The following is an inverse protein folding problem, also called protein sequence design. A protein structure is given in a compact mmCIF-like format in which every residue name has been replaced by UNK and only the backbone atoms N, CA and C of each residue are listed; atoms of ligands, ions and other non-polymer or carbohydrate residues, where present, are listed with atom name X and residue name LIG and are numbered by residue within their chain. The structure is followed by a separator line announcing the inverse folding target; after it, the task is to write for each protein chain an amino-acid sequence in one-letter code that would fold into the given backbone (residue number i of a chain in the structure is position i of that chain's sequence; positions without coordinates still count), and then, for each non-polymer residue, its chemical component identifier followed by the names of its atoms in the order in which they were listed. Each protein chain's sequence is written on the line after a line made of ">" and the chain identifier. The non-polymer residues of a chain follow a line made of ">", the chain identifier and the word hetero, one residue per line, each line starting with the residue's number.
data_IF_776199161825
#
_entry.id   IF_776199161825
#
_cell.length_a   1.000
_cell.length_b   1.000
_cell.length_c   1.000
_cell.angle_alpha   90.00
_cell.angle_beta   90.00
_cell.angle_gamma   90.00
#
_symmetry.space_group_name_H-M   'P 1'
#
loop_
_entity.id
_entity.type
_entity.pdbx_description
1 polymer ?
#
# COMPACT_ATOMS: atom_id res chain seq x y z
N UNK A 1 -24.68 -1.35 1.45
CA UNK A 1 -23.57 -1.28 0.32
C UNK A 1 -23.53 -2.95 -0.34
N UNK A 2 -23.34 -2.97 -1.20
CA UNK A 2 -23.33 -4.01 -1.92
C UNK A 2 -21.78 -5.14 -1.58
N UNK A 3 -22.34 -6.02 -1.69
CA UNK A 3 -21.31 -6.95 -1.20
C UNK A 3 -19.91 -6.52 -2.13
N UNK A 4 -18.93 -6.55 -2.14
CA UNK A 4 -17.60 -6.47 -2.89
C UNK A 4 -17.36 -8.08 -3.01
N UNK A 5 -16.97 -8.25 -4.28
CA UNK A 5 -15.88 -9.51 -4.82
C UNK A 5 -15.01 -10.13 -3.58
N UNK A 6 -14.30 -8.88 -3.58
CA UNK A 6 -12.78 -9.05 -2.55
C UNK A 6 -12.91 -8.33 -1.37
N UNK A 7 -12.09 -8.78 -0.24
CA UNK A 7 -12.24 -8.01 0.84
C UNK A 7 -10.82 -7.27 0.37
N UNK A 8 -9.95 -7.98 0.14
CA UNK A 8 -8.45 -7.58 -0.53
C UNK A 8 -7.73 -7.18 -1.76
N UNK A 9 -7.62 -6.12 -2.29
CA UNK A 9 -6.39 -6.25 -3.65
C UNK A 9 -4.87 -6.12 -3.39
N UNK A 10 -4.10 -6.60 -3.90
CA UNK A 10 -2.81 -6.63 -3.53
C UNK A 10 -2.28 -5.83 -5.37
N UNK A 11 -2.14 -4.46 -5.22
CA UNK A 11 -2.03 -3.90 -7.12
C UNK A 11 -0.12 -3.65 -6.86
N UNK A 12 0.10 -4.36 -7.84
CA UNK A 12 1.49 -4.13 -7.54
C UNK A 12 2.48 -5.57 -7.40
N UNK A 13 1.88 -6.64 -7.29
CA UNK A 13 2.11 -7.77 -6.76
C UNK A 13 3.31 -8.24 -7.32
N UNK A 14 3.52 -7.86 -8.50
CA UNK A 14 5.16 -8.74 -9.34
C UNK A 14 6.11 -7.73 -8.56
N UNK A 15 6.45 -6.60 -8.15
CA UNK A 15 6.96 -5.86 -7.55
C UNK A 15 8.00 -6.15 -6.25
N UNK A 16 8.91 -5.67 -5.84
CA UNK A 16 9.61 -6.14 -4.70
C UNK A 16 8.92 -6.65 -3.30
N UNK A 17 8.15 -5.27 -2.80
CA UNK A 17 7.60 -4.86 -1.81
C UNK A 17 6.25 -5.82 -2.15
N UNK A 18 5.52 -5.85 -3.07
CA UNK A 18 4.30 -6.69 -3.61
C UNK A 18 4.43 -7.65 -3.31
N UNK A 19 5.67 -8.59 -3.73
CA UNK A 19 5.39 -10.13 -3.71
C UNK A 19 5.54 -10.36 -1.85
N UNK A 20 6.24 -9.66 -1.53
CA UNK A 20 6.33 -10.12 -0.47
C UNK A 20 5.07 -9.81 0.91
N UNK A 21 4.46 -8.96 0.42
CA UNK A 21 2.94 -9.00 0.64
C UNK A 21 2.41 -10.03 0.84
N UNK A 22 2.26 -10.64 -0.58
CA UNK A 22 1.88 -11.49 -1.18
C UNK A 22 2.07 -13.10 -0.53
N UNK A 23 3.48 -13.17 -0.07
CA UNK A 23 3.65 -14.24 0.43
C UNK A 23 3.25 -14.07 2.05
N UNK A 24 3.41 -13.11 2.71
CA UNK A 24 2.99 -12.92 3.78
C UNK A 24 1.58 -12.94 4.29
N UNK A 25 0.83 -12.65 3.24
CA UNK A 25 -1.24 -13.22 3.37
C UNK A 25 -1.03 -15.02 2.69
N UNK A 26 -0.02 -15.17 2.02
CA UNK A 26 -0.36 -16.64 1.65
C UNK A 26 -0.18 -17.50 2.97
N UNK A 27 1.20 -17.12 3.76
CA UNK A 27 1.50 -17.84 5.14
C UNK A 27 0.58 -17.01 6.49
N UNK A 28 -0.12 -16.17 6.36
CA UNK A 28 -0.89 -15.55 7.13
C UNK A 28 -2.68 -16.19 7.22
N UNK A 29 -2.81 -15.41 6.59
CA UNK A 29 -4.73 -15.79 6.05
C UNK A 29 -4.81 -16.91 4.87
N UNK A 30 -5.24 -18.12 6.05
CA UNK A 30 -5.31 -19.26 4.88
C UNK A 30 -6.73 -19.60 5.39
N UNK A 31 -7.40 -18.90 5.81
CA UNK A 31 -9.02 -18.48 5.53
C UNK A 31 -10.11 -17.20 6.06
N UNK A 32 -11.05 -16.95 5.47
CA UNK A 32 -11.72 -15.97 5.63
C UNK A 32 -11.20 -14.66 5.19
N UNK A 33 -10.50 -14.44 4.86
CA UNK A 33 -10.14 -13.52 3.24
C UNK A 33 -9.99 -13.52 1.90
N UNK A 34 -10.96 -13.22 1.30
CA UNK A 34 -10.99 -13.05 -0.07
C UNK A 34 -10.38 -12.17 -0.67
N UNK A 35 -9.31 -12.78 -1.20
CA UNK A 35 -8.19 -11.77 -1.92
C UNK A 35 -7.50 -11.89 -3.50
N UNK A 36 -7.26 -11.02 -4.00
CA UNK A 36 -6.97 -11.20 -5.47
C UNK A 36 -5.24 -10.28 -5.54
N UNK A 37 -4.64 -10.93 -6.42
CA UNK A 37 -3.24 -9.78 -7.14
C UNK A 37 -4.26 -8.93 -8.41
N UNK A 38 -3.03 -8.08 -8.73
CA UNK A 38 -3.26 -7.48 -9.41
C UNK A 38 -1.67 -6.32 -10.01
N UNK A 39 -1.86 -5.81 -10.97
CA UNK A 39 -1.06 -5.51 -11.91
C UNK A 39 -1.10 -5.42 -13.43
N UNK A 40 0.03 -5.02 -14.43
CA UNK A 40 -0.11 -4.94 -15.99
C UNK A 40 0.32 -6.60 -17.09
N UNK A 41 1.22 -7.37 -16.00
CA UNK A 41 1.14 -7.95 -16.55
C UNK A 41 0.59 -9.40 -16.18
N UNK A 42 -0.25 -10.18 -16.58
CA UNK A 42 -0.66 -10.99 -17.00
C UNK A 42 0.57 -12.25 -16.18
N UNK A 43 0.95 -12.40 -17.31
CA UNK A 43 2.21 -13.59 -17.53
C UNK A 43 3.22 -13.41 -15.53
N UNK A 44 3.05 -12.18 -15.64
CA UNK A 44 4.05 -12.02 -14.09
C UNK A 44 3.11 -12.14 -13.09
N UNK A 45 2.06 -11.96 -12.90
CA UNK A 45 1.35 -11.95 -12.20
C UNK A 45 1.08 -13.75 -11.94
N UNK A 46 1.27 -14.47 -12.98
CA UNK A 46 1.19 -16.24 -12.86
C UNK A 46 2.28 -16.28 -12.06
N UNK A 47 3.02 -16.24 -12.07
CA UNK A 47 4.60 -16.31 -11.61
C UNK A 47 4.41 -16.19 -10.32
N UNK A 48 3.75 -15.08 -9.72
CA UNK A 48 3.89 -15.04 -8.43
C UNK A 48 2.85 -15.92 -8.06
N UNK A 49 1.50 -15.87 -8.95
CA UNK A 49 0.95 -17.18 -8.46
C UNK A 49 1.24 -18.20 -7.81
N UNK A 50 2.42 -19.06 -8.83
CA UNK A 50 2.95 -20.11 -8.68
C UNK A 50 4.05 -20.27 -7.38
N UNK A 51 4.38 -19.23 -7.24
CA UNK A 51 5.36 -18.93 -5.94
C UNK A 51 4.31 -18.76 -4.45
N UNK A 52 3.52 -18.56 -4.77
CA UNK A 52 2.20 -18.65 -3.78
C UNK A 52 1.98 -19.74 -3.26
N UNK A 53 1.50 -20.70 -4.77
CA UNK A 53 1.16 -22.04 -4.46
C UNK A 53 2.37 -22.81 -3.86
N UNK A 54 3.53 -22.88 -4.19
CA UNK A 54 4.58 -23.59 -3.46
C UNK A 54 4.68 -23.18 -1.48
N UNK A 55 3.94 -22.25 -1.24
CA UNK A 55 3.77 -21.65 0.18
C UNK A 55 2.44 -22.20 0.51
N UNK A 56 1.52 -21.84 0.00
CA UNK A 56 0.24 -22.29 0.08
C UNK A 56 -0.63 -22.87 -1.23
N UNK A 57 -1.12 -24.33 -1.21
CA UNK A 57 -1.66 -25.28 -1.98
C UNK A 57 -3.34 -24.41 -2.43
N UNK A 58 -3.53 -23.98 -1.70
CA UNK A 58 -4.79 -23.07 -2.34
C UNK A 58 -4.95 -22.16 -2.77
N UNK A 59 -4.20 -21.43 -2.89
CA UNK A 59 -3.83 -20.47 -4.00
C UNK A 59 -3.95 -20.63 -5.54
N UNK A 60 -4.02 -21.71 -5.98
CA UNK A 60 -3.38 -22.26 -7.29
C UNK A 60 -4.80 -21.88 -8.22
N UNK A 61 -6.36 -21.63 -7.61
CA UNK A 61 -7.01 -20.58 -8.08
C UNK A 61 -7.40 -18.92 -7.47
N UNK A 62 -5.96 -18.54 -6.81
CA UNK A 62 -5.98 -17.19 -6.42
C UNK A 62 -6.31 -16.08 -7.90
N UNK A 63 -7.29 -15.44 -7.85
CA UNK A 63 -8.07 -14.77 -8.70
C UNK A 63 -6.72 -13.87 -8.78
N UNK A 64 -6.31 -13.10 -10.64
CA UNK A 64 -5.40 -12.00 -11.22
C UNK A 64 -6.07 -10.98 -11.89
N UNK A 65 -5.71 -9.92 -11.73
CA UNK A 65 -6.51 -8.41 -12.32
C UNK A 65 -5.60 -8.40 -13.18
N UNK A 66 -5.92 -7.48 -14.17
CA UNK A 66 -4.66 -7.05 -15.53
C UNK A 66 -5.27 -5.56 -14.56
N UNK A 67 -4.33 -4.69 -14.16
CA UNK A 67 -4.18 -2.96 -13.98
C UNK A 67 -3.39 -2.48 -14.43
N UNK A 68 -3.49 -1.03 -14.93
CA UNK A 68 -2.52 -0.56 -15.23
C UNK A 68 -2.26 0.90 -15.07
N UNK A 69 -1.88 1.45 -14.65
CA UNK A 69 -1.35 3.01 -13.81
C UNK A 69 -2.00 4.22 -15.35
N UNK A 70 -1.46 3.49 -16.42
CA UNK A 70 -1.86 4.44 -17.32
C UNK A 70 -3.32 4.33 -17.82
N UNK A 71 -4.27 3.37 -17.23
CA UNK A 71 -5.67 3.35 -17.58
C UNK A 71 -6.40 3.56 -16.70
N UNK A 72 -6.94 4.25 -16.62
CA UNK A 72 -8.09 5.10 -15.46
C UNK A 72 -9.19 3.91 -15.34
N UNK A 73 -10.05 3.16 -16.76
CA UNK A 73 -10.72 2.56 -16.52
C UNK A 73 -10.48 1.21 -15.90
N UNK A 74 -9.50 0.56 -16.11
CA UNK A 74 -8.85 -0.96 -15.42
C UNK A 74 -8.49 -0.55 -13.80
N UNK A 75 -8.14 0.74 -13.31
CA UNK A 75 -8.00 0.71 -11.80
C UNK A 75 -9.59 1.04 -11.69
N UNK A 76 -10.88 1.89 -12.23
CA UNK A 76 -12.07 1.70 -11.68
C UNK A 76 -12.47 0.32 -11.61
N UNK A 77 -12.28 -0.26 -12.74
CA UNK A 77 -12.79 -1.96 -12.94
C UNK A 77 -12.29 -2.78 -11.61
N UNK A 78 -10.77 -2.51 -11.43
CA UNK A 78 -10.02 -3.23 -10.41
C UNK A 78 -10.30 -2.89 -9.20
N UNK A 79 -10.63 -1.62 -8.52
CA UNK A 79 -11.25 -1.16 -7.51
C UNK A 79 -13.07 -1.29 -6.91
N UNK A 80 -13.42 -1.03 -8.03
CA UNK A 80 -14.68 -1.66 -8.07
C UNK A 80 -15.05 -3.05 -7.42
N UNK A 81 -13.89 -3.95 -7.23
CA UNK A 81 -14.39 -5.13 -6.73
C UNK A 81 -14.03 -5.03 -5.58
N UNK A 82 -13.13 -4.34 -4.95
CA UNK A 82 -12.74 -4.62 -3.80
C UNK A 82 -13.49 -3.73 -2.31
N UNK A 83 -12.92 -4.32 -0.77
CA UNK A 83 -13.50 -3.25 -0.01
C UNK A 83 -11.73 -2.21 0.25
N UNK A 84 -10.54 -2.95 -0.32
CA UNK A 84 -9.53 -2.30 0.51
C UNK A 84 -8.31 -3.08 -1.27
N UNK A 85 -7.83 -1.62 -1.32
CA UNK A 85 -6.81 -1.73 -2.09
C UNK A 85 -5.37 -1.70 -1.58
N UNK A 86 -4.41 -2.45 -1.60
CA UNK A 86 -2.85 -1.90 -1.32
C UNK A 86 -2.24 -1.86 -2.51
N UNK A 87 -1.71 -0.81 -2.71
CA UNK A 87 -0.43 -0.07 -3.72
C UNK A 87 0.68 -0.54 -3.48
N UNK A 88 1.32 -1.30 -4.00
CA UNK A 88 3.09 -1.13 -3.99
C UNK A 88 3.29 -0.86 -5.28
N UNK A 89 2.59 0.35 -6.08
CA UNK A 89 3.59 1.11 -7.36
C UNK A 89 4.07 2.35 -7.17
N UNK A 90 5.38 2.02 -7.38
CA UNK A 90 5.69 3.61 -7.27
C UNK A 90 6.62 3.56 -8.41
N UNK A 91 7.57 4.70 -8.80
CA UNK A 91 7.19 5.92 -8.28
C UNK A 91 5.64 6.57 -7.75
N UNK A 92 5.34 6.68 -6.76
CA UNK A 92 4.35 7.02 -6.47
C UNK A 92 3.83 8.65 -6.88
N UNK A 93 4.16 9.74 -6.94
CA UNK A 93 4.69 10.53 -7.63
C UNK A 93 3.97 10.75 -9.05
N UNK A 94 4.49 9.93 -9.84
CA UNK A 94 4.02 9.43 -11.36
C UNK A 94 3.14 8.43 -11.16
N UNK A 95 2.80 7.45 -11.00
CA UNK A 95 1.63 6.27 -10.67
C UNK A 95 0.87 6.28 -9.65
N UNK A 96 0.79 6.95 -8.38
CA UNK A 96 0.03 6.66 -6.95
C UNK A 96 -1.27 7.20 -7.23
N UNK A 97 -1.31 8.58 -7.99
CA UNK A 97 -2.72 9.30 -8.08
C UNK A 97 -3.82 8.86 -8.91
N UNK A 98 -3.85 7.99 -10.10
CA UNK A 98 -4.71 7.51 -11.03
C UNK A 98 -5.44 6.26 -9.73
N UNK A 99 -5.04 5.74 -9.17
CA UNK A 99 -5.28 4.91 -8.16
C UNK A 99 -5.90 5.24 -6.95
N UNK A 100 -5.42 6.21 -6.38
CA UNK A 100 -6.38 7.10 -5.43
C UNK A 100 -7.49 8.07 -5.86
N UNK A 101 -7.50 8.23 -7.05
CA UNK A 101 -9.39 8.71 -7.64
C UNK A 101 -9.67 7.68 -7.92
N UNK A 102 -9.49 6.54 -8.23
CA UNK A 102 -10.20 5.01 -8.67
C UNK A 102 -10.54 4.88 -7.26
N UNK A 103 -9.97 4.56 -6.51
CA UNK A 103 -10.47 4.03 -4.69
C UNK A 103 -11.46 5.16 -4.23
N UNK A 104 -11.53 6.13 -4.55
CA UNK A 104 -12.43 7.50 -4.09
C UNK A 104 -13.79 7.04 -4.54
N UNK A 105 -13.54 7.14 -6.29
CA UNK A 105 -14.76 7.17 -7.04
C UNK A 105 -15.43 6.23 -6.57
N UNK A 106 -14.85 4.51 -6.65
CA UNK A 106 -15.34 3.66 -6.25
C UNK A 106 -15.91 3.03 -4.62
N UNK A 107 -15.25 4.02 -4.07
CA UNK A 107 -15.85 3.74 -2.51
C UNK A 107 -15.41 2.75 -1.91
N UNK A 108 -14.16 3.05 -2.30
CA UNK A 108 -12.95 1.56 -2.20
C UNK A 108 -11.34 2.12 -0.94
N UNK A 109 -11.52 1.30 0.27
CA UNK A 109 -10.35 2.38 1.07
C UNK A 109 -8.75 1.71 0.07
N UNK A 110 -7.73 2.68 0.67
CA UNK A 110 -6.90 2.40 0.11
C UNK A 110 -5.53 2.47 1.44
N UNK A 111 -4.15 1.90 0.82
CA UNK A 111 -3.23 1.50 1.15
C UNK A 111 -2.08 1.78 0.51
N UNK A 112 -1.45 2.08 0.85
CA UNK A 112 0.27 2.42 0.41
C UNK A 112 1.09 2.14 1.09
N UNK A 113 2.64 1.60 0.50
CA UNK A 113 4.29 1.77 0.94
C UNK A 113 4.92 2.82 0.66
N UNK A 114 3.93 3.92 0.18
CA UNK A 114 5.21 4.96 -0.42
C UNK A 114 6.36 5.85 0.84
N UNK A 115 7.27 6.12 -0.03
CA UNK A 115 7.76 7.37 1.20
C UNK A 115 7.82 8.83 0.52
N UNK A 116 7.52 8.79 -0.58
CA UNK A 116 7.17 10.23 -0.87
C UNK A 116 6.65 10.99 -0.58
N UNK A 117 6.71 11.73 0.36
CA UNK A 117 6.24 12.60 1.18
C UNK A 117 5.43 13.64 0.53
N UNK A 118 5.98 14.07 -0.73
CA UNK A 118 5.42 15.38 -1.79
C UNK A 118 4.31 14.58 -2.48
N UNK A 119 4.23 13.44 -2.54
CA UNK A 119 2.64 12.45 -3.06
C UNK A 119 1.99 12.39 -2.19
N UNK A 120 2.50 12.32 -0.81
CA UNK A 120 1.14 12.13 0.29
C UNK A 120 0.95 13.37 0.36
N UNK A 121 1.78 14.86 0.44
CA UNK A 121 0.89 16.13 0.68
C UNK A 121 0.10 16.48 -0.69
N UNK A 122 0.65 15.93 -1.64
CA UNK A 122 -0.73 16.86 -2.70
C UNK A 122 -2.01 15.73 -3.03
N UNK A 123 -2.16 14.27 -2.39
CA UNK A 123 -2.91 13.24 -2.09
C UNK A 123 -4.00 14.44 -1.08
N UNK A 124 -3.75 14.86 0.37
CA UNK A 124 -4.36 15.06 1.50
C UNK A 124 -4.50 16.84 0.49
N UNK A 125 -4.04 17.42 -0.10
CA UNK A 125 -4.65 18.26 -0.28
C UNK A 125 -5.61 18.52 -1.55
N UNK A 126 -5.34 17.37 -2.11
CA UNK A 126 -6.54 17.32 -3.78
C UNK A 126 -7.58 16.52 -3.37
N UNK A 127 -7.61 15.25 -2.44
CA UNK A 127 -8.37 14.23 -2.14
C UNK A 127 -9.27 14.05 -0.99
N UNK A 128 -8.68 15.31 0.02
CA UNK A 128 -8.88 14.69 1.99
C UNK A 128 -10.71 15.05 1.96
N UNK A 129 -10.96 16.32 1.07
CA UNK A 129 -12.53 16.39 1.37
C UNK A 129 -13.58 15.73 0.36
N UNK A 130 -13.07 14.73 -0.22
CA UNK A 130 -13.84 14.33 -1.52
C UNK A 130 -13.76 12.63 -0.44
N UNK A 131 -12.56 12.24 0.05
CA UNK A 131 -12.56 10.88 0.73
C UNK A 131 -13.59 11.35 2.09
N UNK A 132 -13.82 12.21 2.69
CA UNK A 132 -14.46 12.36 3.95
C UNK A 132 -16.09 11.97 3.17
N UNK A 133 -16.48 12.52 2.53
CA UNK A 133 -17.42 12.87 1.73
C UNK A 133 -18.37 11.71 1.14
N UNK A 134 -17.02 10.39 0.97
CA UNK A 134 -17.42 9.31 0.47
C UNK A 134 -17.20 8.26 1.59
N UNK A 135 -17.29 8.54 2.59
CA UNK A 135 -16.50 7.70 3.83
C UNK A 135 -15.16 6.90 3.11
N UNK A 136 -14.37 7.47 2.55
CA UNK A 136 -13.07 6.07 1.65
C UNK A 136 -11.77 6.77 2.76
N UNK A 137 -11.66 5.55 3.81
CA UNK A 137 -10.11 5.54 4.09
C UNK A 137 -8.54 5.32 3.30
N UNK A 138 -8.08 6.25 3.16
CA UNK A 138 -6.67 6.74 2.43
C UNK A 138 -5.52 6.54 3.96
N UNK A 139 -4.45 5.21 3.78
CA UNK A 139 -3.58 5.42 4.93
C UNK A 139 -1.80 5.46 3.64
N UNK A 140 -1.69 6.05 3.50
CA UNK A 140 -0.57 6.16 2.97
C UNK A 140 0.30 5.76 3.74
N UNK A 141 1.65 5.41 3.15
CA UNK A 141 2.85 5.44 4.23
C UNK A 141 3.14 4.26 4.86
N UNK A 142 2.15 2.89 4.62
CA UNK A 142 2.40 1.92 5.63
C UNK A 142 3.65 0.96 5.20
N UNK A 143 4.92 2.03 5.00
CA UNK A 143 6.38 1.13 5.02
C UNK A 143 6.95 1.37 6.04
N UNK A 144 8.05 0.65 5.52
CA UNK A 144 9.49 0.40 6.77
C UNK A 144 9.66 1.88 6.98
N UNK A 145 9.63 3.03 6.08
CA UNK A 145 10.50 4.30 6.04
C UNK A 145 9.57 4.86 7.04
N UNK A 146 8.09 4.48 7.41
CA UNK A 146 7.24 5.43 8.36
C UNK A 146 7.09 4.45 9.21
N UNK A 147 6.27 3.17 9.17
CA UNK A 147 5.54 2.54 10.49
C UNK A 147 6.57 2.29 11.81
N UNK A 148 7.94 2.05 11.56
CA UNK A 148 9.16 1.79 13.09
C UNK A 148 8.64 3.90 13.80
N UNK A 149 8.96 4.95 12.41
CA UNK A 149 8.90 6.00 13.41
C UNK A 149 7.18 6.40 14.03
N UNK A 150 6.44 6.37 13.40
CA UNK A 150 4.84 6.64 13.66
C UNK A 150 4.73 6.09 15.14
N UNK A 151 5.06 4.28 14.62
CA UNK A 151 4.61 3.17 16.12
C UNK A 151 5.30 4.19 17.48
N UNK A 152 7.00 3.98 16.93
CA UNK A 152 7.86 4.08 18.29
C UNK A 152 7.61 5.31 18.46
N UNK A 153 7.22 6.86 18.05
CA UNK A 153 6.96 7.86 18.60
C UNK A 153 5.77 7.75 19.48
N UNK A 154 4.69 7.20 18.98
CA UNK A 154 3.74 6.79 19.87
C UNK A 154 3.90 5.93 20.82
N UNK A 155 4.54 5.04 20.68
CA UNK A 155 4.77 4.14 22.29
C UNK A 155 5.70 4.93 23.00
N UNK A 156 6.23 5.78 23.03
CA UNK A 156 6.97 6.45 23.89
C UNK A 156 6.19 7.94 24.41
N UNK A 157 5.67 8.47 23.46
CA UNK A 157 4.87 9.67 23.90
C UNK A 157 3.69 8.85 24.98
N UNK A 158 3.09 7.82 24.67
CA UNK A 158 2.08 7.48 25.85
C UNK A 158 2.46 6.54 26.44
N UNK A 159 3.66 6.11 26.51
CA UNK A 159 4.58 5.26 27.75
C UNK A 159 5.18 6.86 28.89
N UNK A 160 5.00 7.84 28.85
CA UNK A 160 5.65 9.08 28.90
C UNK A 160 4.16 9.72 29.90
N UNK A 161 3.72 9.60 29.10
CA UNK A 161 2.08 10.42 29.59
C UNK A 161 1.29 9.63 30.18
N UNK A 162 1.27 8.20 30.50
CA UNK A 162 0.68 6.99 31.31
C UNK A 162 1.67 7.46 32.37
N UNK A 163 2.92 6.78 32.35
CA UNK A 163 3.61 6.51 33.49
C UNK A 163 4.39 7.82 34.63
N UNK A 164 4.37 8.82 33.58
CA UNK A 164 5.03 10.16 34.49
C UNK A 164 3.81 11.31 34.18
N UNK A 165 2.67 11.10 33.29
CA UNK A 165 1.83 12.86 33.44
C UNK A 165 2.32 13.20 32.56
N UNK A 166 3.41 13.67 32.03
CA UNK A 166 4.02 14.45 31.40
C UNK A 166 3.41 14.34 30.28
N UNK A 167 3.47 16.18 29.07
CA UNK A 167 3.60 16.27 27.08
C UNK A 167 4.87 16.01 26.58
N UNK A 168 5.27 15.24 26.35
CA UNK A 168 6.20 14.87 24.93
C UNK A 168 6.97 16.37 24.22
N UNK A 169 7.54 17.19 24.09
CA UNK A 169 7.76 17.94 23.78
C UNK A 169 8.28 17.78 22.21
N UNK A 170 9.38 16.21 22.05
CA UNK A 170 10.01 16.00 20.79
C UNK A 170 10.61 14.71 21.21
N UNK A 171 10.25 13.88 19.85
CA UNK A 171 11.12 12.33 19.84
C UNK A 171 12.13 12.57 18.57
N UNK A 172 13.16 12.15 18.78
CA UNK A 172 14.09 12.07 17.92
C UNK A 172 14.43 10.79 17.42
N UNK A 173 14.05 9.81 16.47
CA UNK A 173 14.30 8.77 16.23
C UNK A 173 15.82 8.67 14.75
N UNK A 174 16.64 8.03 15.39
CA UNK A 174 17.64 7.44 14.53
C UNK A 174 17.74 6.11 14.41
N UNK A 175 18.48 6.15 12.81
CA UNK A 175 18.30 4.86 12.34
C UNK A 175 20.22 4.66 12.04
N UNK A 176 20.35 3.70 13.32
CA UNK A 176 22.15 3.53 13.56
C UNK A 176 23.03 2.61 12.80
N UNK A 177 22.21 1.59 12.18
CA UNK A 177 22.30 0.63 11.38
C UNK A 177 21.48 0.46 10.71
N UNK A 178 21.71 -0.10 9.54
CA UNK A 178 20.78 -0.78 8.51
C UNK A 178 21.44 -2.11 7.82
N UNK A 179 20.52 -3.02 8.01
CA UNK A 179 20.88 -4.33 6.81
C UNK A 179 19.81 -4.62 5.82
N UNK A 180 20.34 -4.13 4.79
CA UNK A 180 19.30 -4.89 3.61
C UNK A 180 19.76 -3.87 2.39
N UNK A 181 19.28 -4.47 1.11
CA UNK A 181 19.24 -3.87 -0.22
C UNK A 181 18.12 -2.74 -0.51
N UNK A 182 18.17 -1.41 -1.15
CA UNK A 182 17.20 -0.73 -1.36
C UNK A 182 16.71 -1.46 -3.09
N UNK A 183 15.09 -1.24 -2.70
CA UNK A 183 14.76 -1.45 -3.84
C UNK A 183 15.01 -1.02 -5.28
N UNK A 184 14.51 -1.52 -6.42
CA UNK A 184 14.32 -0.85 -7.72
C UNK A 184 13.52 0.09 -7.69
N UNK A 185 12.38 0.11 -6.68
CA UNK A 185 11.05 1.43 -6.42
C UNK A 185 11.66 2.31 -5.72
N UNK A 186 12.74 2.05 -4.26
CA UNK A 186 13.05 3.18 -3.72
C UNK A 186 13.60 3.98 -4.44
N UNK A 187 15.11 2.99 -5.31
CA UNK A 187 15.91 4.34 -5.83
C UNK A 187 15.55 5.40 -6.41
N UNK A 188 14.37 4.82 -7.43
CA UNK A 188 13.58 5.40 -8.32
C UNK A 188 12.79 6.75 -7.57
N UNK A 189 12.22 6.41 -6.66
CA UNK A 189 11.62 7.18 -5.83
C UNK A 189 12.49 8.27 -5.00
N UNK A 190 13.59 7.89 -4.65
CA UNK A 190 14.91 8.67 -4.08
C UNK A 190 14.97 9.75 -5.23
N UNK A 191 15.39 9.27 -6.62
CA UNK A 191 15.63 9.98 -7.57
C UNK A 191 14.81 11.21 -7.93
N UNK A 192 13.25 10.85 -7.74
CA UNK A 192 12.23 11.92 -8.00
C UNK A 192 12.22 12.66 -6.61
N UNK A 193 12.42 12.77 -5.52
CA UNK A 193 11.92 13.16 -4.54
C UNK A 193 13.59 14.48 -4.94
N UNK A 194 14.72 14.23 -5.02
CA UNK A 194 15.96 15.27 -5.20
C UNK A 194 15.56 16.02 -6.78
N UNK A 195 14.64 15.14 -7.58
CA UNK A 195 14.33 16.25 -8.79
C UNK A 195 13.42 17.24 -8.87
N UNK A 196 12.68 17.36 -7.95
CA UNK A 196 11.97 18.38 -7.56
C UNK A 196 12.57 19.22 -6.19
N UNK A 197 12.74 20.52 -6.83
CA UNK A 197 13.10 21.59 -5.94
C UNK A 197 11.91 22.42 -6.24
#
# INVERSE_FOLDING_TARGET
>A
MAAREYDLIIYGATGFTGLRTCQYLARSYTEGVRWAIAGRSIPKLEEVREKLVAINPALSSLPIIKADASSPESLEAMTAQAKVVISTVGPFMQYGEPLVAACIKQGTHYVDSTGESPFVNNIIHKYHQEALDKNVILVPQCGFDSVPSDIGTKMVVDFIRKEYGLSTKSVKMSLLSFRGAASGGTLASLCNIMAEK
#
